data_IF_292705607414
#
_entry.id   IF_292705607414
#
_cell.length_a   1.000
_cell.length_b   1.000
_cell.length_c   1.000
_cell.angle_alpha   90.00
_cell.angle_beta   90.00
_cell.angle_gamma   90.00
#
_symmetry.space_group_name_H-M   'P 1'
#
loop_
_entity.id
_entity.type
_entity.pdbx_description
1 polymer ?
#
# COMPACT_ATOMS: atom_id res chain seq x y z
N UNK A 1 -35.94 26.40 18.70
CA UNK A 1 -36.44 25.19 18.11
C UNK A 1 -35.82 25.10 16.76
N UNK A 2 -35.48 25.87 15.91
CA UNK A 2 -35.41 25.64 14.41
C UNK A 2 -33.33 25.32 14.46
N UNK A 3 -32.98 26.18 15.66
CA UNK A 3 -31.30 25.97 15.80
C UNK A 3 -30.57 25.07 15.72
N UNK A 4 -31.53 24.01 17.15
CA UNK A 4 -30.93 22.41 17.39
C UNK A 4 -31.07 21.72 16.51
N UNK A 5 -32.00 22.17 15.70
CA UNK A 5 -32.02 20.79 14.25
C UNK A 5 -30.88 20.88 13.11
N UNK A 6 -30.53 22.41 12.91
CA UNK A 6 -29.44 22.89 11.58
C UNK A 6 -27.85 22.38 12.58
N UNK A 7 -27.84 22.59 14.38
CA UNK A 7 -26.44 22.13 14.01
C UNK A 7 -26.91 20.87 14.26
N UNK A 8 -27.74 19.88 14.65
CA UNK A 8 -27.72 18.37 14.48
C UNK A 8 -27.54 17.49 13.37
N UNK A 9 -27.99 18.67 11.61
CA UNK A 9 -28.00 18.08 10.43
C UNK A 9 -26.32 18.40 9.83
N UNK A 10 -25.86 19.61 10.60
CA UNK A 10 -23.83 19.97 10.30
C UNK A 10 -23.60 18.77 11.07
N UNK A 11 -23.82 18.26 11.95
CA UNK A 11 -22.53 17.29 12.56
C UNK A 11 -22.82 15.97 12.03
N UNK A 12 -24.34 15.54 11.76
CA UNK A 12 -24.49 14.38 10.62
C UNK A 12 -23.55 14.26 9.65
N UNK A 13 -23.93 15.54 8.64
CA UNK A 13 -23.26 16.08 7.22
C UNK A 13 -21.84 15.93 6.94
N UNK A 14 -21.07 16.01 8.81
CA UNK A 14 -19.67 16.16 8.29
C UNK A 14 -18.91 14.81 9.50
N UNK A 15 -19.67 14.15 9.60
CA UNK A 15 -19.79 12.63 9.58
C UNK A 15 -19.40 11.61 9.00
N UNK A 16 -20.03 12.30 7.60
CA UNK A 16 -20.18 11.57 6.44
C UNK A 16 -18.68 11.60 5.68
N UNK A 17 -18.33 12.86 5.87
CA UNK A 17 -17.00 12.93 4.95
C UNK A 17 -15.69 12.58 5.28
N UNK A 18 -15.84 10.84 5.57
CA UNK A 18 -14.59 10.43 5.95
C UNK A 18 -14.39 9.75 4.32
N UNK A 19 -13.41 11.16 3.62
CA UNK A 19 -12.76 10.18 2.60
C UNK A 19 -11.80 9.87 3.02
N UNK A 20 -12.06 8.36 2.41
CA UNK A 20 -10.55 7.48 2.08
C UNK A 20 -9.93 7.84 1.36
N UNK A 21 -8.77 8.89 1.90
CA UNK A 21 -7.38 9.35 1.26
C UNK A 21 -7.28 7.88 0.69
N UNK A 22 -6.82 7.68 -0.07
CA UNK A 22 -6.30 6.62 -1.14
C UNK A 22 -4.72 6.61 -0.26
N UNK A 23 -3.76 5.70 0.18
CA UNK A 23 -2.73 5.89 0.88
C UNK A 23 -1.53 6.40 -0.29
N UNK A 24 -0.56 6.58 0.21
CA UNK A 24 0.54 7.47 -1.02
C UNK A 24 1.82 6.69 -0.92
N UNK A 25 2.48 6.00 -1.82
CA UNK A 25 3.52 4.81 -1.68
C UNK A 25 5.20 6.16 -1.30
N UNK A 26 5.20 7.11 -1.52
CA UNK A 26 6.27 7.94 -1.38
C UNK A 26 6.22 8.01 0.18
N UNK A 27 4.87 8.18 1.07
CA UNK A 27 4.95 8.74 2.37
C UNK A 27 5.05 7.30 3.43
N UNK A 28 4.58 5.85 2.37
CA UNK A 28 4.54 4.35 3.18
C UNK A 28 5.09 3.36 3.09
N UNK A 29 6.07 3.75 2.00
CA UNK A 29 6.89 2.66 1.95
C UNK A 29 8.33 3.48 1.46
N UNK A 30 9.49 2.00 1.26
CA UNK A 30 11.06 2.04 0.78
C UNK A 30 10.78 1.38 -0.70
N UNK A 31 11.74 1.89 -1.19
CA UNK A 31 12.61 0.94 -2.06
C UNK A 31 14.03 0.28 -2.11
N UNK A 32 13.68 -0.85 -1.46
CA UNK A 32 14.26 -2.08 -0.91
C UNK A 32 15.74 -2.63 -1.57
N UNK A 33 15.50 -2.59 -3.19
CA UNK A 33 16.29 -3.32 -3.73
C UNK A 33 16.02 -2.99 -5.17
N UNK A 34 16.55 -3.20 -6.41
CA UNK A 34 16.35 -3.24 -7.93
C UNK A 34 16.91 -2.42 -8.80
N UNK A 35 17.78 -1.80 -8.36
CA UNK A 35 18.74 -0.74 -9.06
C UNK A 35 17.49 0.19 -10.70
N UNK A 36 16.91 0.46 -9.90
CA UNK A 36 15.81 1.86 -10.33
C UNK A 36 14.43 0.69 -11.10
N UNK A 37 14.33 -0.55 -11.22
CA UNK A 37 13.49 -1.65 -11.32
C UNK A 37 11.99 -1.17 -10.29
N UNK A 38 11.98 -0.61 -9.61
CA UNK A 38 10.99 -0.04 -8.79
C UNK A 38 10.48 0.91 -8.91
N UNK A 39 9.26 1.85 -9.91
CA UNK A 39 8.90 3.38 -9.55
C UNK A 39 8.19 3.32 -8.92
N UNK A 40 7.81 4.88 -8.17
CA UNK A 40 6.55 5.47 -7.61
C UNK A 40 6.34 6.88 -9.14
N UNK A 41 5.07 6.26 -9.51
CA UNK A 41 4.44 7.20 -10.38
C UNK A 41 3.15 7.92 -9.85
N UNK A 42 2.47 8.90 -10.90
CA UNK A 42 1.77 9.44 -10.78
C UNK A 42 1.47 10.01 -9.03
N UNK A 43 2.36 11.04 -8.70
CA UNK A 43 2.60 11.45 -7.49
C UNK A 43 2.28 10.62 -6.23
N UNK A 44 3.02 9.66 -6.13
CA UNK A 44 2.57 8.16 -5.04
C UNK A 44 1.91 7.68 -5.00
N UNK A 45 0.98 7.28 -6.30
CA UNK A 45 -0.41 6.09 -6.23
C UNK A 45 -0.70 5.25 -6.50
N UNK A 46 0.92 4.98 -7.78
CA UNK A 46 1.48 3.76 -8.56
C UNK A 46 2.66 3.84 -8.02
N UNK A 47 2.57 2.42 -7.67
CA UNK A 47 4.59 1.50 -7.12
C UNK A 47 4.53 0.32 -8.14
N UNK A 48 5.32 0.15 -9.30
CA UNK A 48 5.54 -0.76 -10.16
C UNK A 48 7.02 -1.38 -9.90
N UNK A 49 6.61 -2.55 -9.67
CA UNK A 49 8.10 -3.07 -9.35
C UNK A 49 8.22 -3.93 -10.78
N UNK A 50 9.49 -4.42 -11.33
CA UNK A 50 9.78 -4.98 -12.30
C UNK A 50 10.93 -6.13 -12.15
N UNK A 51 11.12 -7.03 -13.37
CA UNK A 51 11.68 -7.81 -13.15
C UNK A 51 12.51 -8.53 -14.42
N UNK A 52 13.98 -8.48 -14.60
CA UNK A 52 14.58 -8.89 -16.25
C UNK A 52 15.24 -9.96 -15.51
N UNK A 53 16.15 -10.28 -16.76
CA UNK A 53 17.46 -11.56 -16.42
C UNK A 53 18.79 -11.10 -15.54
N UNK A 54 18.79 -9.67 -15.09
CA UNK A 54 19.85 -9.49 -14.06
C UNK A 54 19.11 -9.26 -12.44
N UNK A 55 18.13 -8.58 -12.71
CA UNK A 55 17.27 -8.97 -11.03
C UNK A 55 15.53 -8.19 -11.29
N UNK A 56 15.20 -8.80 -10.22
CA UNK A 56 13.88 -8.09 -9.85
C UNK A 56 14.13 -7.22 -9.11
N UNK A 57 12.41 -6.79 -8.17
CA UNK A 57 12.95 -5.29 -7.39
C UNK A 57 12.12 -6.09 -6.28
N UNK A 58 11.90 -4.84 -5.31
CA UNK A 58 10.92 -4.65 -4.28
C UNK A 58 10.88 -3.62 -3.40
N UNK A 59 10.02 -3.50 -2.23
CA UNK A 59 9.97 -2.20 -1.11
C UNK A 59 9.13 -2.93 -0.10
N UNK A 60 9.51 -1.88 0.43
CA UNK A 60 8.83 -2.45 2.11
C UNK A 60 8.44 -1.16 2.59
N UNK A 61 6.97 -1.62 4.12
CA UNK A 61 6.48 -0.67 4.51
C UNK A 61 7.45 0.22 5.75
N UNK A 62 8.00 1.88 5.59
CA UNK A 62 8.75 2.22 6.28
C UNK A 62 8.15 2.12 8.06
N UNK A 63 7.43 1.48 8.19
CA UNK A 63 7.04 1.31 10.00
C UNK A 63 6.79 -0.22 10.14
N UNK A 64 6.67 -0.65 11.32
CA UNK A 64 6.49 -1.81 11.53
C UNK A 64 5.18 -2.19 12.57
N UNK A 65 4.27 -3.00 12.31
CA UNK A 65 2.85 -3.32 12.47
C UNK A 65 2.66 -4.50 13.10
N UNK A 66 2.33 -4.36 14.43
CA UNK A 66 1.95 -5.25 15.05
C UNK A 66 0.04 -5.68 15.08
N UNK A 67 -0.97 -4.92 14.34
CA UNK A 67 -2.02 -5.39 14.10
C UNK A 67 -2.56 -4.02 13.21
N UNK A 68 -3.40 -4.54 12.13
CA UNK A 68 -4.03 -3.65 11.23
C UNK A 68 -4.74 -4.19 10.26
N UNK A 69 -5.42 -3.64 9.23
CA UNK A 69 -6.15 -3.71 8.12
C UNK A 69 -5.33 -3.52 7.15
N UNK A 70 -4.50 -4.09 6.44
CA UNK A 70 -3.84 -3.83 5.55
C UNK A 70 -4.11 -3.90 3.89
N UNK A 71 -4.62 -3.27 3.37
CA UNK A 71 -5.05 -3.61 1.75
C UNK A 71 -3.99 -3.09 0.44
N UNK A 72 -4.02 -3.98 -0.59
CA UNK A 72 -3.40 -2.88 -1.94
C UNK A 72 -4.34 -3.46 -2.67
N UNK A 73 -4.53 -2.68 -3.96
CA UNK A 73 -4.96 -3.06 -5.08
C UNK A 73 -3.45 -3.68 -6.00
N UNK A 74 -3.86 -4.38 -6.90
CA UNK A 74 -2.60 -5.35 -7.17
C UNK A 74 -2.97 -5.75 -9.15
N UNK A 75 -2.47 -5.42 -9.75
CA UNK A 75 -2.57 -5.40 -11.17
C UNK A 75 -0.76 -6.31 -11.48
N UNK A 76 -1.26 -7.75 -11.99
CA UNK A 76 -0.72 -8.82 -12.32
C UNK A 76 0.52 -8.90 -13.61
N UNK A 77 1.38 -9.19 -14.09
CA UNK A 77 1.84 -8.96 -15.18
C UNK A 77 1.25 -9.66 -15.97
N UNK A 78 0.80 -9.32 -17.37
CA UNK A 78 0.23 -9.69 -18.33
C UNK A 78 1.16 -10.72 -19.38
N UNK A 79 0.36 -11.79 -19.96
CA UNK A 79 1.22 -12.67 -20.71
C UNK A 79 1.85 -14.07 -20.09
N UNK A 80 2.56 -13.95 -20.74
CA UNK A 80 3.41 -15.70 -20.41
C UNK A 80 3.92 -14.89 -19.01
N UNK A 81 4.32 -15.17 -17.65
CA UNK A 81 4.87 -15.09 -16.30
C UNK A 81 5.46 -16.13 -15.90
N UNK A 82 5.48 -17.43 -16.58
CA UNK A 82 6.06 -18.93 -16.13
C UNK A 82 7.17 -18.74 -15.12
N UNK A 83 7.23 -18.98 -13.98
CA UNK A 83 8.30 -19.11 -13.23
C UNK A 83 8.63 -17.27 -12.32
N UNK A 84 7.46 -16.59 -12.79
CA UNK A 84 7.78 -15.36 -11.98
C UNK A 84 6.22 -15.29 -11.17
N UNK A 85 7.29 -14.80 -9.36
CA UNK A 85 6.66 -14.83 -8.25
C UNK A 85 6.40 -12.93 -7.63
N UNK A 86 5.17 -12.79 -7.37
CA UNK A 86 5.00 -11.16 -7.58
C UNK A 86 4.30 -11.25 -5.60
N UNK A 87 4.95 -11.16 -5.23
CA UNK A 87 4.66 -11.52 -3.31
C UNK A 87 4.04 -10.30 -3.27
N UNK A 88 3.09 -10.30 -2.19
CA UNK A 88 2.88 -9.03 -1.09
C UNK A 88 2.36 -9.45 0.00
N UNK A 89 3.15 -9.54 1.25
CA UNK A 89 3.23 -10.26 2.45
C UNK A 89 3.69 -9.65 3.38
N UNK A 90 3.30 -9.83 4.37
CA UNK A 90 3.86 -9.02 6.07
C UNK A 90 5.19 -10.54 6.83
N UNK A 91 6.24 -9.71 7.36
CA UNK A 91 7.10 -10.70 8.19
C UNK A 91 7.73 -10.06 8.91
N UNK A 92 7.57 -10.62 9.93
CA UNK A 92 8.49 -10.27 11.09
C UNK A 92 10.06 -10.13 11.58
N UNK A 93 10.34 -9.40 12.37
CA UNK A 93 12.25 -9.33 11.88
C UNK A 93 12.50 -10.41 13.04
N UNK A 94 13.65 -11.07 12.75
CA UNK A 94 14.50 -11.76 13.37
C UNK A 94 14.73 -13.85 13.24
N UNK A 95 15.42 -14.45 13.41
CA UNK A 95 15.62 -16.00 13.13
C UNK A 95 14.61 -16.46 13.54
N UNK A 96 13.40 -16.53 14.11
CA UNK A 96 11.84 -16.94 14.57
C UNK A 96 11.00 -16.02 14.16
N UNK A 97 10.72 -15.41 13.03
CA UNK A 97 9.92 -14.41 12.50
C UNK A 97 8.64 -15.49 12.61
N UNK A 98 7.83 -14.27 12.10
CA UNK A 98 6.26 -14.78 11.65
C UNK A 98 5.64 -14.24 9.94
N UNK A 99 5.36 -14.63 9.55
CA UNK A 99 4.87 -14.67 7.93
C UNK A 99 3.83 -14.41 7.58
N UNK A 100 2.90 -13.91 6.97
CA UNK A 100 1.39 -14.16 6.16
C UNK A 100 1.81 -13.20 4.33
N UNK A 101 1.99 -14.40 3.77
CA UNK A 101 2.10 -14.66 2.38
C UNK A 101 0.10 -14.34 1.25
#
# INVERSE_FOLDING_TARGET
MASLNSVSLVLVISSCFVMALGGNFHQDFDITWGDGRTKILDNGEQLTPSLDKTSGSGFQSKNDYLFGKIDMQLKLVPGNSAGIVAAYYLSSQGSTHDEID
#
